data_IF_075424783101
#
_entry.id   IF_075424783101
#
_cell.length_a   1.000
_cell.length_b   1.000
_cell.length_c   1.000
_cell.angle_alpha   90.00
_cell.angle_beta   90.00
_cell.angle_gamma   90.00
#
_symmetry.space_group_name_H-M   'P 1'
#
loop_
_entity.id
_entity.type
_entity.pdbx_description
1 polymer ?
#
# COMPACT_ATOMS: atom_id res chain seq x y z
N UNK A 1 49.99 35.37 -10.95
CA UNK A 1 49.83 35.03 -10.21
C UNK A 1 49.12 35.07 -8.89
N UNK A 2 47.96 35.18 -8.65
CA UNK A 2 47.37 33.87 -7.95
C UNK A 2 47.13 33.84 -6.45
N UNK A 3 45.93 34.37 -6.08
CA UNK A 3 45.18 33.51 -4.63
C UNK A 3 44.42 34.65 -4.28
N UNK A 4 42.88 34.42 -4.63
CA UNK A 4 42.19 33.81 -3.30
C UNK A 4 41.66 34.79 -1.99
N UNK A 5 40.49 34.64 -1.63
CA UNK A 5 39.51 34.30 -1.76
C UNK A 5 38.37 35.19 -1.66
N UNK A 6 36.85 35.29 -2.35
CA UNK A 6 35.63 35.33 -1.89
C UNK A 6 34.79 34.56 -1.11
N UNK A 7 34.26 34.91 -0.72
CA UNK A 7 32.97 34.28 0.01
C UNK A 7 32.42 34.22 1.67
N UNK A 8 32.22 34.90 2.40
CA UNK A 8 31.54 34.43 3.08
C UNK A 8 30.66 33.34 3.29
N UNK A 9 30.90 32.45 4.30
CA UNK A 9 29.48 31.57 4.16
C UNK A 9 28.43 31.58 4.99
N UNK A 10 27.43 31.75 3.80
CA UNK A 10 25.95 31.63 4.41
C UNK A 10 25.45 29.70 4.38
N UNK A 11 25.71 29.63 5.26
CA UNK A 11 24.72 28.22 5.33
C UNK A 11 23.51 28.38 5.65
N UNK A 12 22.87 28.68 4.43
CA UNK A 12 21.13 28.89 4.89
C UNK A 12 20.93 26.78 5.14
N UNK A 13 20.66 27.05 6.53
CA UNK A 13 19.33 25.73 6.87
C UNK A 13 18.56 26.17 6.05
N UNK A 14 18.33 25.17 4.95
CA UNK A 14 16.86 25.39 4.08
C UNK A 14 16.23 24.40 5.16
N UNK A 15 15.34 24.33 6.01
CA UNK A 15 14.52 23.66 6.96
C UNK A 15 14.42 22.80 5.68
N UNK A 16 14.01 21.72 5.44
CA UNK A 16 13.40 21.04 4.69
C UNK A 16 12.08 20.27 5.39
N UNK A 17 11.35 21.25 5.79
CA UNK A 17 9.55 21.00 6.62
C UNK A 17 9.29 20.26 5.40
N UNK A 18 9.73 19.24 5.26
CA UNK A 18 8.24 18.17 4.99
C UNK A 18 6.68 18.05 6.22
N UNK A 19 5.93 19.35 5.64
CA UNK A 19 4.70 19.42 6.34
C UNK A 19 4.21 18.17 6.04
N UNK A 20 4.28 17.22 7.34
CA UNK A 20 3.79 15.90 7.08
C UNK A 20 1.83 15.86 7.27
N UNK A 21 1.09 16.75 6.04
CA UNK A 21 -0.03 17.07 6.32
C UNK A 21 -0.78 15.88 7.06
N UNK A 22 -1.71 16.01 7.92
CA UNK A 22 -2.30 14.88 9.09
C UNK A 22 -3.28 14.39 7.87
N UNK A 23 -3.51 12.65 8.21
CA UNK A 23 -3.97 11.85 7.59
C UNK A 23 -5.63 12.70 7.83
N UNK A 24 -6.10 12.70 6.82
CA UNK A 24 -7.74 13.28 7.08
C UNK A 24 -8.66 12.14 6.37
N UNK A 25 -9.24 12.08 7.21
CA UNK A 25 -10.36 10.77 6.92
C UNK A 25 -11.41 11.63 5.68
N UNK A 26 -11.44 10.92 4.64
CA UNK A 26 -12.53 11.08 3.77
C UNK A 26 -13.82 10.78 3.85
N UNK A 27 -15.02 11.75 4.29
CA UNK A 27 -16.53 11.34 4.64
C UNK A 27 -17.12 11.22 4.02
N UNK A 28 -16.75 11.15 2.86
CA UNK A 28 -17.79 11.44 1.63
C UNK A 28 -18.74 10.29 1.32
N UNK A 29 -19.63 10.16 0.50
CA UNK A 29 -20.37 8.90 -0.09
C UNK A 29 -19.33 7.85 -0.67
N UNK A 30 -18.75 6.87 -0.10
CA UNK A 30 -18.48 5.70 -0.90
C UNK A 30 -19.32 4.76 -1.73
N UNK A 31 -20.29 5.17 -2.23
CA UNK A 31 -20.83 4.70 -3.60
C UNK A 31 -20.16 4.61 -4.68
N UNK A 32 -20.07 3.73 -5.57
CA UNK A 32 -19.34 4.00 -6.82
C UNK A 32 -18.36 2.68 -7.11
N UNK A 33 -17.94 2.89 -8.31
CA UNK A 33 -17.10 1.61 -8.95
C UNK A 33 -15.95 2.15 -8.68
N UNK A 34 -14.96 0.97 -8.52
CA UNK A 34 -13.73 0.93 -8.02
C UNK A 34 -12.53 -0.10 -8.36
N UNK A 35 -11.61 0.29 -8.83
CA UNK A 35 -10.16 -0.38 -9.18
C UNK A 35 -9.54 -0.68 -7.81
N UNK A 36 -9.25 -2.08 -7.76
CA UNK A 36 -8.19 -2.20 -6.44
C UNK A 36 -6.58 -1.64 -7.33
N UNK A 37 -6.26 -0.95 -6.40
CA UNK A 37 -4.62 -0.63 -6.45
C UNK A 37 -3.75 -1.31 -5.45
N UNK A 38 -2.83 -2.13 -6.64
CA UNK A 38 -1.98 -3.42 -6.14
C UNK A 38 -1.02 -2.59 -5.22
N UNK A 39 -0.50 -1.31 -5.12
CA UNK A 39 0.55 -1.03 -4.49
C UNK A 39 -0.03 -0.62 -2.67
N UNK A 40 -1.18 -0.72 -2.42
CA UNK A 40 -1.65 -0.49 -1.19
C UNK A 40 -3.14 -1.44 -1.04
N UNK A 41 -3.30 -2.52 -1.49
CA UNK A 41 -4.15 -3.81 -1.34
C UNK A 41 -3.08 -4.71 -1.21
N UNK A 42 -3.63 -5.91 -0.31
CA UNK A 42 -2.82 -7.06 -0.16
C UNK A 42 -3.62 -8.23 0.23
N UNK A 43 -3.26 -9.39 -0.13
CA UNK A 43 -3.96 -10.73 0.09
C UNK A 43 -2.91 -11.74 1.02
N UNK A 44 -3.42 -12.06 2.12
CA UNK A 44 -3.24 -13.16 3.14
C UNK A 44 -3.92 -14.15 3.07
N UNK A 45 -2.73 -14.99 3.33
CA UNK A 45 -3.51 -16.68 4.27
C UNK A 45 -2.98 -16.54 5.29
N UNK A 46 -3.73 -17.44 6.59
CA UNK A 46 -2.98 -18.09 7.99
C UNK A 46 -3.57 -19.30 7.81
N UNK A 47 -2.51 -20.36 8.28
CA UNK A 47 -2.75 -21.52 8.51
C UNK A 47 -2.34 -22.40 9.74
N UNK A 48 -2.42 -23.35 10.23
CA UNK A 48 -1.75 -23.90 11.63
C UNK A 48 -0.56 -24.51 11.04
N UNK A 49 0.73 -24.05 11.66
CA UNK A 49 1.83 -25.11 11.82
C UNK A 49 1.69 -25.70 12.24
N UNK A 50 1.53 -27.35 12.19
CA UNK A 50 1.86 -28.23 13.17
C UNK A 50 1.29 -28.24 14.57
N UNK A 51 0.54 -27.81 14.68
CA UNK A 51 -0.21 -27.73 16.09
C UNK A 51 0.81 -26.80 16.75
N UNK A 52 1.27 -25.93 16.46
CA UNK A 52 2.04 -25.04 17.76
C UNK A 52 1.85 -23.34 17.55
N UNK A 53 1.84 -23.07 16.34
CA UNK A 53 2.00 -21.79 16.41
C UNK A 53 1.45 -21.62 14.94
N UNK A 54 0.48 -20.36 14.60
CA UNK A 54 -0.11 -19.82 12.91
C UNK A 54 0.89 -19.60 12.28
N UNK A 55 0.98 -19.93 10.85
CA UNK A 55 1.16 -19.48 9.84
C UNK A 55 1.11 -18.42 8.92
N UNK A 56 1.79 -17.08 8.82
CA UNK A 56 0.76 -16.20 7.63
C UNK A 56 2.12 -16.04 6.48
N UNK A 57 1.59 -16.25 4.99
CA UNK A 57 1.86 -15.89 3.92
C UNK A 57 0.91 -14.88 3.05
N UNK A 58 1.66 -14.55 2.14
CA UNK A 58 0.75 -13.65 1.05
C UNK A 58 0.95 -14.23 -0.31
N UNK A 59 -0.39 -13.50 -1.32
CA UNK A 59 -0.12 -13.39 -2.69
C UNK A 59 0.39 -11.83 -2.73
N UNK A 60 1.69 -11.79 -3.65
CA UNK A 60 2.39 -10.59 -4.04
C UNK A 60 1.58 -9.78 -5.02
N UNK A 61 0.74 -10.31 -5.97
CA UNK A 61 -0.54 -9.92 -7.16
C UNK A 61 -1.34 -9.77 -6.33
N UNK A 62 -1.96 -8.62 -7.04
CA UNK A 62 -3.78 -8.64 -6.88
C UNK A 62 -4.34 -7.97 -8.06
N UNK A 63 -5.64 -8.02 -8.57
CA UNK A 63 -6.14 -6.96 -9.61
C UNK A 63 -7.52 -7.48 -9.45
N UNK A 64 -8.30 -6.39 -9.72
CA UNK A 64 -9.83 -6.32 -9.67
C UNK A 64 -10.28 -5.63 -9.72
N UNK A 65 -11.62 -5.31 -9.57
CA UNK A 65 -12.64 -4.07 -9.58
C UNK A 65 -13.78 -4.77 -8.17
N UNK A 66 -14.57 -3.47 -7.70
CA UNK A 66 -15.37 -3.89 -7.06
C UNK A 66 -16.56 -2.29 -6.77
N UNK A 67 -17.72 -2.76 -7.05
CA UNK A 67 -18.60 -1.64 -6.72
C UNK A 67 -19.65 -1.97 -4.99
N UNK A 68 -19.66 -0.68 -4.74
CA UNK A 68 -20.30 -0.07 -3.92
C UNK A 68 -21.57 0.83 -4.14
N UNK A 69 -23.28 0.16 -4.09
CA UNK A 69 -24.60 0.65 -3.72
C UNK A 69 -24.62 0.66 -2.44
N UNK A 70 -24.86 1.24 -1.13
CA UNK A 70 -25.44 1.83 -0.06
C UNK A 70 -26.82 1.62 -0.31
N UNK A 71 -27.33 2.35 -1.24
CA UNK A 71 -28.62 1.95 -1.25
C UNK A 71 -29.62 0.48 -1.56
N UNK A 72 -28.49 -0.13 -2.41
CA UNK A 72 -29.00 -1.22 -2.88
C UNK A 72 -27.79 -2.38 -2.37
N UNK A 73 -27.27 -2.89 -1.25
CA UNK A 73 -26.32 -3.79 -0.92
C UNK A 73 -26.30 -5.25 -1.48
N UNK A 74 -27.32 -5.28 -2.44
CA UNK A 74 -27.48 -6.94 -2.88
C UNK A 74 -26.56 -6.20 -4.68
N UNK A 75 -26.77 -5.20 -4.91
CA UNK A 75 -26.23 -5.00 -6.03
C UNK A 75 -24.47 -4.64 -6.04
N UNK A 76 -23.93 -4.76 -4.67
CA UNK A 76 -22.36 -5.02 -4.52
C UNK A 76 -21.95 -6.21 -5.23
N UNK A 77 -20.99 -6.07 -6.25
CA UNK A 77 -19.91 -6.81 -6.41
C UNK A 77 -18.53 -7.16 -6.75
N UNK A 78 -17.44 -7.83 -6.26
CA UNK A 78 -16.21 -7.70 -6.38
C UNK A 78 -16.05 -8.70 -7.39
N UNK A 79 -15.11 -8.58 -8.37
CA UNK A 79 -14.32 -9.46 -9.20
C UNK A 79 -13.09 -9.02 -9.06
N UNK A 80 -11.87 -9.59 -8.55
CA UNK A 80 -10.55 -10.22 -7.85
C UNK A 80 -9.96 -11.11 -8.71
N UNK A 81 -8.72 -11.05 -8.96
CA UNK A 81 -7.65 -12.07 -9.25
C UNK A 81 -6.55 -12.07 -8.56
N UNK A 82 -6.10 -13.12 -8.31
CA UNK A 82 -4.88 -13.33 -7.21
C UNK A 82 -4.19 -14.87 -7.95
N UNK A 83 -2.98 -14.31 -8.59
CA UNK A 83 -2.04 -15.11 -9.57
C UNK A 83 -1.17 -15.84 -8.58
N UNK A 84 -1.76 -17.14 -8.74
CA UNK A 84 -1.16 -18.31 -7.55
C UNK A 84 0.27 -18.21 -7.38
N UNK A 85 0.58 -18.22 -8.77
CA UNK A 85 2.57 -18.08 -8.89
C UNK A 85 3.11 -16.81 -8.12
N UNK A 86 2.34 -15.96 -7.64
CA UNK A 86 2.71 -15.03 -6.80
C UNK A 86 2.95 -15.02 -5.17
N UNK A 87 2.81 -16.41 -4.68
CA UNK A 87 2.49 -16.78 -3.54
C UNK A 87 4.11 -16.44 -3.03
N UNK A 88 3.96 -16.17 -1.53
CA UNK A 88 5.12 -15.88 -0.79
C UNK A 88 5.39 -16.15 0.37
N UNK A 89 6.13 -17.20 1.06
CA UNK A 89 5.80 -17.26 1.78
C UNK A 89 6.97 -17.15 3.20
N UNK A 90 7.73 -16.29 2.38
CA UNK A 90 8.76 -15.64 3.22
C UNK A 90 10.24 -16.36 3.56
N UNK A 91 9.89 -17.41 2.60
CA UNK A 91 11.40 -18.89 2.08
C UNK A 91 11.13 -19.06 1.00
N UNK A 92 12.73 -18.84 0.51
CA UNK A 92 12.68 -18.32 -0.96
C UNK A 92 13.05 -20.09 -1.53
N UNK A 93 13.16 -21.13 -0.72
CA UNK A 93 13.35 -22.75 -1.07
C UNK A 93 11.73 -23.59 -1.22
N UNK A 94 10.69 -22.44 -1.37
CA UNK A 94 9.44 -23.06 -1.28
C UNK A 94 8.95 -22.86 -3.10
#
# INVERSE_FOLDING_TARGET
MAALALIAAMFGAASNVFAQGQYQPLNDNADGQYQIDPDHSQVFFTLGHVGIAPFTGRFNKISGQYTIDSKHPGKNKAEISIPVDSIDTNLALR
#
